data_IF_104931749647
#
_entry.id   IF_104931749647
#
_cell.length_a   1.000
_cell.length_b   1.000
_cell.length_c   1.000
_cell.angle_alpha   90.00
_cell.angle_beta   90.00
_cell.angle_gamma   90.00
#
_symmetry.space_group_name_H-M   'P 1'
#
loop_
_entity.id
_entity.type
_entity.pdbx_description
1 polymer ?
#
# COMPACT_ATOMS: atom_id res chain seq x y z
N UNK A 1 -31.89 2.52 16.34
CA UNK A 1 -30.72 2.02 15.90
C UNK A 1 -29.54 3.10 15.91
N UNK A 2 -28.76 3.25 16.87
CA UNK A 2 -27.66 4.24 16.49
C UNK A 2 -27.14 3.06 14.83
N UNK A 3 -26.69 3.88 13.68
CA UNK A 3 -26.25 3.66 12.99
C UNK A 3 -24.67 3.76 13.66
N UNK A 4 -23.96 2.71 13.60
CA UNK A 4 -22.56 2.55 13.97
C UNK A 4 -21.77 3.39 12.69
N UNK A 5 -22.05 4.53 13.01
CA UNK A 5 -20.97 5.21 11.96
C UNK A 5 -18.93 5.26 12.10
N UNK A 6 -18.81 4.27 11.27
CA UNK A 6 -17.21 3.96 11.17
C UNK A 6 -16.79 5.22 11.49
N UNK A 7 -15.42 5.49 12.09
CA UNK A 7 -14.65 6.61 11.96
C UNK A 7 -13.56 6.07 11.86
N UNK A 8 -12.57 7.10 10.99
CA UNK A 8 -11.46 6.70 10.69
C UNK A 8 -10.56 8.23 11.49
N UNK A 9 -9.62 8.01 11.73
CA UNK A 9 -8.60 8.87 11.90
C UNK A 9 -7.11 8.83 10.66
N UNK A 10 -6.92 10.68 10.52
CA UNK A 10 -5.68 10.48 9.43
C UNK A 10 -4.64 11.82 10.19
N UNK A 11 -3.23 11.69 9.67
CA UNK A 11 -2.66 12.40 9.98
C UNK A 11 -1.44 12.66 8.36
N UNK A 12 -1.27 14.06 8.14
CA UNK A 12 -0.06 14.30 6.80
C UNK A 12 1.09 14.72 8.08
N UNK A 13 2.42 14.21 6.81
CA UNK A 13 2.98 14.35 6.91
C UNK A 13 4.49 14.20 6.54
N UNK A 14 5.47 14.98 6.35
CA UNK A 14 6.56 15.59 5.48
C UNK A 14 7.79 14.46 5.87
N UNK A 15 8.20 13.43 4.77
CA UNK A 15 10.01 13.19 4.58
C UNK A 15 10.34 13.49 3.78
N UNK A 16 11.40 13.54 3.50
CA UNK A 16 12.05 14.19 2.62
C UNK A 16 11.86 15.10 1.80
N UNK A 17 11.53 16.03 1.68
CA UNK A 17 10.47 17.38 1.20
C UNK A 17 9.00 16.84 0.68
N UNK A 18 8.60 15.53 0.78
CA UNK A 18 7.88 14.61 -0.20
C UNK A 18 6.11 14.17 1.07
N UNK A 19 5.03 15.09 0.80
CA UNK A 19 3.89 14.85 2.14
C UNK A 19 3.47 13.38 1.81
N UNK A 20 3.26 12.95 3.18
CA UNK A 20 2.14 11.31 2.88
C UNK A 20 1.30 11.59 3.77
N UNK A 21 0.11 11.11 3.52
CA UNK A 21 -1.27 11.21 4.35
C UNK A 21 -1.63 8.97 4.42
N UNK A 22 -1.83 9.20 5.88
CA UNK A 22 -2.15 7.71 6.84
C UNK A 22 -3.61 8.10 7.18
N UNK A 23 -4.36 6.74 7.26
CA UNK A 23 -5.51 6.84 8.18
C UNK A 23 -5.79 5.50 8.70
N UNK A 24 -6.33 5.08 9.56
CA UNK A 24 -6.25 3.79 10.57
C UNK A 24 -8.01 4.53 11.18
N UNK A 25 -8.37 3.29 11.20
CA UNK A 25 -9.23 3.25 12.23
C UNK A 25 -9.11 2.33 13.91
N UNK A 26 -9.73 1.92 14.67
CA UNK A 26 -9.08 1.15 15.87
C UNK A 26 -9.23 -0.07 15.94
N UNK A 27 -9.46 -0.52 14.36
CA UNK A 27 -9.29 -2.19 14.41
C UNK A 27 -7.75 -2.32 13.46
N UNK A 28 -7.17 -1.03 12.89
CA UNK A 28 -5.64 -0.94 12.35
C UNK A 28 -5.06 0.25 11.12
N UNK A 29 -4.56 -0.21 10.37
CA UNK A 29 -3.88 0.85 9.44
C UNK A 29 -5.02 0.24 8.42
N UNK A 30 -5.91 1.70 7.67
CA UNK A 30 -6.47 1.22 6.42
C UNK A 30 -5.93 1.99 5.24
N UNK A 31 -5.17 2.71 5.16
CA UNK A 31 -4.91 3.50 4.47
C UNK A 31 -3.56 3.85 4.28
N UNK A 32 -2.70 3.71 3.37
CA UNK A 32 -1.76 4.87 3.18
C UNK A 32 -1.15 5.10 1.69
N UNK A 33 -1.71 6.61 1.74
CA UNK A 33 -1.57 7.22 0.70
C UNK A 33 -0.12 7.98 -0.32
N UNK A 34 -0.58 7.82 -1.84
CA UNK A 34 0.24 8.17 -2.31
C UNK A 34 1.17 9.34 -2.19
N UNK A 35 2.76 9.50 -2.60
CA UNK A 35 3.53 10.78 -2.68
C UNK A 35 2.74 11.76 -2.69
N UNK A 36 2.79 12.98 -2.26
CA UNK A 36 2.27 14.08 -2.13
C UNK A 36 0.88 14.01 -3.24
N UNK A 37 -0.05 12.94 -2.65
CA UNK A 37 -1.52 12.86 -3.64
C UNK A 37 -2.32 13.80 -2.73
N UNK A 38 -2.26 14.04 -1.24
CA UNK A 38 -3.14 14.88 -0.34
C UNK A 38 -3.99 13.90 0.49
N UNK A 39 -5.33 14.83 1.02
CA UNK A 39 -6.42 14.40 1.41
C UNK A 39 -7.58 13.77 0.17
N UNK A 40 -7.26 14.07 -0.70
CA UNK A 40 -7.85 14.37 -1.87
C UNK A 40 -8.23 12.59 -2.15
N UNK A 41 -7.22 11.90 -2.36
CA UNK A 41 -6.84 10.21 -2.80
C UNK A 41 -7.68 9.75 -1.49
N UNK A 42 -7.19 10.12 -0.13
CA UNK A 42 -8.22 9.47 0.89
C UNK A 42 -9.59 9.45 0.89
N UNK A 43 -9.85 10.90 0.68
CA UNK A 43 -11.74 11.08 0.45
C UNK A 43 -12.19 10.48 -0.81
N UNK A 44 -11.78 10.63 -1.78
CA UNK A 44 -12.23 9.73 -2.85
C UNK A 44 -12.49 8.19 -2.62
N UNK A 45 -11.21 7.89 -2.34
CA UNK A 45 -10.99 6.30 -2.04
C UNK A 45 -12.13 5.87 -0.76
N UNK A 46 -12.14 6.88 0.33
CA UNK A 46 -13.41 6.85 0.98
C UNK A 46 -14.96 6.80 0.52
N UNK A 47 -15.00 7.42 -0.51
CA UNK A 47 -16.58 7.78 -1.08
C UNK A 47 -16.31 6.51 -1.93
N UNK A 48 -15.51 5.70 -2.30
CA UNK A 48 -15.44 4.49 -3.05
C UNK A 48 -15.80 3.24 -2.30
N UNK A 49 -15.64 3.03 -1.16
CA UNK A 49 -15.31 1.63 -0.57
C UNK A 49 -15.65 1.85 0.96
N UNK A 50 -15.48 3.24 1.37
CA UNK A 50 -16.05 3.21 2.65
C UNK A 50 -17.19 4.46 3.04
N UNK A 51 -18.60 4.35 1.96
CA UNK A 51 -19.09 5.64 2.26
C UNK A 51 -19.74 5.49 3.51
N UNK A 52 -19.77 6.85 4.50
CA UNK A 52 -20.92 7.18 5.51
C UNK A 52 -19.38 7.01 6.30
N UNK A 53 -18.08 7.12 6.36
CA UNK A 53 -16.89 7.01 6.95
C UNK A 53 -16.70 8.62 7.71
N UNK A 54 -16.61 8.72 8.99
CA UNK A 54 -16.44 9.90 9.50
C UNK A 54 -14.81 10.37 9.78
N UNK A 55 -14.40 10.92 8.96
CA UNK A 55 -12.53 11.13 8.64
C UNK A 55 -12.56 12.64 9.97
N UNK A 56 -11.92 12.25 10.86
CA UNK A 56 -10.99 13.28 11.70
C UNK A 56 -9.28 13.35 11.76
N UNK A 57 -9.45 14.33 11.53
CA UNK A 57 -7.37 14.43 12.30
C UNK A 57 -7.30 14.51 13.40
N UNK A 58 -6.32 13.38 13.56
CA UNK A 58 -5.79 12.75 14.83
C UNK A 58 -4.55 12.91 14.84
N UNK A 59 -3.45 13.53 15.00
CA UNK A 59 -2.10 12.81 15.28
C UNK A 59 -1.49 12.41 16.15
N UNK A 60 -2.18 12.85 17.15
CA UNK A 60 -1.29 11.91 18.79
C UNK A 60 -2.11 10.26 18.34
N UNK A 61 -3.44 9.71 17.96
CA UNK A 61 -3.74 8.96 17.55
C UNK A 61 -2.89 7.67 16.41
N UNK A 62 -2.72 8.98 15.36
CA UNK A 62 -1.72 8.13 14.17
C UNK A 62 -0.08 8.36 14.50
N UNK A 63 0.41 8.80 15.86
CA UNK A 63 1.64 8.76 15.53
C UNK A 63 2.88 7.79 15.37
N UNK A 64 2.08 6.78 16.38
CA UNK A 64 2.67 5.19 16.05
C UNK A 64 2.55 4.48 14.52
N UNK A 65 2.08 4.64 13.52
CA UNK A 65 1.65 4.35 12.53
C UNK A 65 2.68 5.60 11.76
N UNK A 66 2.50 7.00 11.70
CA UNK A 66 3.90 7.80 11.22
C UNK A 66 5.51 7.57 11.15
N UNK A 67 5.56 7.09 12.70
CA UNK A 67 6.92 6.46 12.70
C UNK A 67 7.60 5.18 12.61
N UNK A 68 6.77 4.29 12.24
CA UNK A 68 7.21 3.21 11.40
C UNK A 68 7.63 3.51 10.23
N UNK A 69 6.93 4.45 9.23
CA UNK A 69 6.66 4.83 7.99
C UNK A 69 7.85 5.57 7.92
N UNK A 70 8.35 6.33 8.61
CA UNK A 70 9.27 7.39 9.11
C UNK A 70 10.54 6.48 9.30
N UNK A 71 10.73 5.69 9.80
CA UNK A 71 11.96 4.83 9.69
C UNK A 71 11.86 3.57 8.96
N UNK A 72 10.67 3.29 8.14
CA UNK A 72 11.08 2.57 7.26
C UNK A 72 11.93 3.48 5.71
N UNK A 73 11.29 4.61 5.79
CA UNK A 73 12.07 5.65 4.52
C UNK A 73 13.56 5.98 5.18
N UNK A 74 13.64 5.69 6.12
CA UNK A 74 15.40 5.56 6.88
C UNK A 74 16.21 4.82 6.01
N UNK A 75 15.18 3.71 6.04
CA UNK A 75 16.37 2.42 5.70
C UNK A 75 16.27 1.65 7.02
N UNK A 76 15.81 1.85 8.44
CA UNK A 76 16.02 1.18 10.02
C UNK A 76 14.95 -0.06 9.82
N UNK A 77 13.78 0.73 9.14
CA UNK A 77 12.37 -0.35 9.81
C UNK A 77 12.41 -1.64 8.51
N UNK A 78 12.35 -2.53 8.33
CA UNK A 78 11.96 -3.70 7.21
C UNK A 78 11.34 -4.17 7.36
N UNK A 79 10.26 -4.41 8.40
CA UNK A 79 8.92 -4.95 8.88
C UNK A 79 8.28 -4.31 9.24
N UNK A 80 6.85 -4.54 9.37
CA UNK A 80 5.46 -4.08 9.78
C UNK A 80 4.78 -5.08 10.62
N UNK A 81 5.25 -5.03 11.73
CA UNK A 81 3.82 -5.76 12.68
C UNK A 81 3.11 -5.18 13.61
N UNK A 82 2.21 -4.57 12.47
CA UNK A 82 0.71 -3.69 12.71
C UNK A 82 -0.74 -4.43 12.48
N UNK A 83 -1.52 -4.27 13.23
CA UNK A 83 -2.93 -4.52 12.85
C UNK A 83 -3.52 -3.81 11.40
N UNK A 84 -4.19 -4.71 10.92
CA UNK A 84 -4.60 -3.65 9.74
C UNK A 84 -5.93 -3.80 9.51
N UNK A 85 -7.09 -2.83 9.09
CA UNK A 85 -8.57 -2.85 8.88
C UNK A 85 -8.42 -2.94 7.10
N UNK A 86 -8.27 -3.44 6.36
CA UNK A 86 -7.99 -3.48 5.16
C UNK A 86 -9.37 -4.39 4.92
N UNK A 87 -10.55 -3.97 3.99
CA UNK A 87 -11.76 -4.39 3.20
C UNK A 87 -11.37 -4.88 1.47
N UNK A 88 -12.17 -5.57 1.14
CA UNK A 88 -11.65 -5.64 -0.19
C UNK A 88 -12.74 -6.88 -0.82
N UNK A 89 -12.89 -7.24 -1.88
CA UNK A 89 -13.82 -8.49 -2.43
C UNK A 89 -12.82 -9.69 -1.88
N UNK A 90 -13.32 -10.72 -1.28
CA UNK A 90 -12.24 -11.87 -1.18
C UNK A 90 -11.09 -12.04 -1.70
N UNK A 91 -11.35 -11.90 -3.34
CA UNK A 91 -10.08 -12.09 -4.00
C UNK A 91 -8.90 -10.77 -4.37
N UNK A 92 -9.80 -10.13 -3.63
CA UNK A 92 -8.82 -8.77 -3.19
C UNK A 92 -7.76 -9.06 -2.28
N UNK A 93 -8.77 -9.21 -0.75
CA UNK A 93 -8.12 -9.58 0.41
C UNK A 93 -7.01 -10.83 0.31
N UNK A 94 -7.22 -11.62 -0.31
CA UNK A 94 -6.33 -12.91 -0.87
C UNK A 94 -4.96 -12.43 -1.23
N UNK A 95 -5.31 -11.94 -2.85
CA UNK A 95 -4.26 -11.08 -3.17
C UNK A 95 -3.65 -10.09 -1.99
N UNK A 96 -4.09 -9.20 -1.32
CA UNK A 96 -3.31 -8.52 -0.74
C UNK A 96 -2.60 -9.42 0.88
N UNK A 97 -3.12 -10.23 0.88
CA UNK A 97 -2.30 -11.26 1.89
C UNK A 97 -0.99 -11.89 1.36
N UNK A 98 -1.33 -12.46 0.10
CA UNK A 98 -0.15 -12.61 -0.18
C UNK A 98 1.01 -11.97 -0.66
N UNK A 99 0.41 -10.49 -1.03
CA UNK A 99 1.37 -9.91 -1.35
C UNK A 99 2.84 -9.36 0.25
N UNK A 100 1.48 -10.03 1.16
CA UNK A 100 2.04 -9.71 3.20
C UNK A 100 3.38 -11.01 3.04
N UNK A 101 3.71 -11.95 2.24
CA UNK A 101 4.55 -13.13 1.88
C UNK A 101 6.03 -12.47 1.31
N UNK A 102 5.84 -11.51 0.35
CA UNK A 102 7.40 -10.63 0.07
C UNK A 102 8.50 -10.45 0.58
N UNK A 103 9.05 -10.84 1.50
CA UNK A 103 10.31 -10.22 1.96
C UNK A 103 10.65 -8.90 1.57
N UNK A 104 11.00 -7.99 2.74
CA UNK A 104 12.06 -6.98 2.01
C UNK A 104 13.11 -7.18 1.48
N UNK A 105 13.58 -6.65 0.26
CA UNK A 105 14.36 -6.69 -0.35
C UNK A 105 13.99 -7.49 -1.58
N UNK A 106 12.76 -8.56 -1.58
CA UNK A 106 12.89 -8.79 -2.67
C UNK A 106 11.84 -8.75 -3.53
N UNK A 107 11.83 -9.48 -4.93
CA UNK A 107 10.46 -9.04 -5.82
C UNK A 107 9.96 -10.16 -6.07
N UNK A 108 8.68 -10.14 -6.71
CA UNK A 108 8.02 -11.43 -7.40
C UNK A 108 7.10 -10.96 -8.71
N UNK A 109 6.98 -11.62 -9.55
CA UNK A 109 6.36 -11.12 -10.43
C UNK A 109 4.72 -11.32 -10.74
N UNK A 110 3.82 -11.02 -11.15
CA UNK A 110 2.61 -10.78 -11.07
C UNK A 110 1.84 -12.53 -11.34
N UNK A 111 2.77 -12.84 -12.19
CA UNK A 111 2.64 -14.27 -12.37
C UNK A 111 3.12 -15.07 -11.19
N UNK A 112 4.23 -15.10 -10.19
CA UNK A 112 4.26 -15.88 -9.30
C UNK A 112 2.74 -15.59 -8.37
N UNK A 113 2.44 -14.30 -8.39
CA UNK A 113 1.44 -13.91 -7.42
C UNK A 113 -0.09 -14.92 -7.57
N UNK A 114 0.14 -14.83 -9.26
CA UNK A 114 -1.18 -15.64 -9.35
C UNK A 114 -1.37 -17.15 -9.08
N UNK A 115 0.12 -17.99 -9.25
CA UNK A 115 0.44 -18.87 -8.82
C UNK A 115 -0.09 -19.59 -7.09
N UNK A 116 0.40 -18.45 -6.27
CA UNK A 116 0.45 -18.41 -5.15
C UNK A 116 -0.98 -18.35 -4.37
N UNK A 117 -1.61 -17.77 -5.09
CA UNK A 117 -2.95 -17.91 -5.09
C UNK A 117 -4.04 -18.87 -5.65
N UNK A 118 -3.26 -19.38 -6.20
CA UNK A 118 -3.81 -21.04 -6.82
C UNK A 118 -4.63 -20.74 -8.03
N UNK A 119 -4.63 -19.86 -8.62
CA UNK A 119 -4.66 -19.40 -10.10
C UNK A 119 -3.75 -18.88 -11.18
N UNK A 120 -3.33 -19.92 -11.68
CA UNK A 120 -1.86 -19.33 -12.59
C UNK A 120 -2.51 -18.21 -13.79
N UNK A 121 -4.01 -18.83 -14.36
CA UNK A 121 -4.45 -17.79 -15.33
C UNK A 121 -5.40 -16.52 -15.02
N UNK A 122 -5.30 -16.45 -13.58
CA UNK A 122 -5.95 -15.05 -12.80
C UNK A 122 -4.80 -14.24 -13.27
N UNK A 123 -4.15 -13.91 -14.11
CA UNK A 123 -2.77 -12.72 -13.25
C UNK A 123 -3.13 -11.50 -14.37
N UNK A 124 -4.10 -10.82 -15.37
CA UNK A 124 -5.04 -9.73 -15.04
C UNK A 124 -5.72 -9.46 -13.89
N UNK A 125 -6.78 -10.49 -13.19
CA UNK A 125 -7.70 -9.95 -11.79
C UNK A 125 -6.48 -9.89 -10.88
N UNK A 126 -5.22 -10.27 -10.76
CA UNK A 126 -4.79 -10.36 -9.61
C UNK A 126 -3.91 -9.20 -10.24
N UNK A 127 -3.25 -8.24 -11.04
CA UNK A 127 -2.83 -7.00 -11.25
C UNK A 127 -3.82 -5.82 -10.78
N UNK A 128 -5.15 -5.86 -11.25
CA UNK A 128 -5.67 -5.12 -10.71
C UNK A 128 -6.38 -5.23 -8.74
N UNK A 129 -6.46 -6.48 -8.19
CA UNK A 129 -6.35 -6.39 -6.89
C UNK A 129 -5.21 -5.68 -6.73
N UNK A 130 -3.92 -6.43 -6.71
CA UNK A 130 -2.78 -5.34 -6.29
C UNK A 130 -2.64 -3.57 -6.51
N UNK A 131 -3.08 -3.15 -8.06
CA UNK A 131 -3.80 -1.71 -8.04
C UNK A 131 -4.23 -1.22 -7.00
N UNK A 132 -5.72 -1.86 -6.53
CA UNK A 132 -6.39 -1.03 -5.53
C UNK A 132 -6.22 -1.38 -3.94
N UNK A 133 -4.55 -2.07 -3.88
CA UNK A 133 -4.05 -2.00 -2.22
C UNK A 133 -4.94 -0.54 -1.83
N UNK A 134 -5.17 -0.46 -0.86
CA UNK A 134 -5.21 1.05 0.21
C UNK A 134 -4.19 0.99 1.20
N UNK A 135 -3.18 0.35 1.56
CA UNK A 135 -2.02 0.18 2.29
C UNK A 135 -1.13 -0.13 1.93
N UNK A 136 -0.70 1.21 0.67
CA UNK A 136 0.66 1.06 0.65
C UNK A 136 2.11 0.75 1.00
N UNK A 137 3.34 0.30 0.66
CA UNK A 137 3.71 0.48 1.52
C UNK A 137 4.04 -0.98 2.70
N UNK A 138 3.43 -0.96 4.03
CA UNK A 138 3.35 -1.77 4.42
C UNK A 138 2.56 -3.22 3.84
N UNK A 139 1.68 -3.11 3.14
CA UNK A 139 1.18 -4.07 1.84
C UNK A 139 1.91 -4.11 0.68
N UNK A 140 3.12 -4.68 0.95
CA UNK A 140 4.07 -4.27 -0.64
C UNK A 140 3.83 -4.50 -1.96
N UNK A 141 2.76 -4.10 -2.64
CA UNK A 141 2.42 -4.41 -3.98
C UNK A 141 3.60 -3.60 -4.84
N UNK A 142 4.62 -2.23 -4.18
CA UNK A 142 5.62 -2.26 -4.97
C UNK A 142 6.83 -2.97 -5.33
N UNK A 143 6.43 -3.87 -4.54
CA UNK A 143 7.78 -5.42 -4.85
C UNK A 143 7.37 -6.44 -6.20
N UNK A 144 5.61 -6.22 -6.54
CA UNK A 144 5.29 -7.30 -7.69
C UNK A 144 5.88 -6.42 -9.03
N UNK A 145 6.60 -6.78 -9.89
CA UNK A 145 6.98 -6.54 -10.76
C UNK A 145 6.58 -7.75 -12.04
N UNK A 146 7.29 -6.72 -13.18
CA UNK A 146 6.48 -7.47 -14.14
C UNK A 146 7.27 -8.78 -14.79
N UNK A 147 7.43 -9.01 -16.03
CA UNK A 147 8.62 -10.34 -16.40
C UNK A 147 9.35 -9.78 -16.87
N UNK A 148 11.02 -10.06 -16.94
CA UNK A 148 12.37 -9.30 -17.42
C UNK A 148 12.28 -7.78 -16.40
N UNK A 149 12.16 -7.78 -15.43
CA UNK A 149 12.02 -6.92 -14.44
C UNK A 149 11.40 -5.58 -14.55
N UNK A 150 10.32 -5.49 -15.84
CA UNK A 150 9.90 -3.96 -16.14
C UNK A 150 8.75 -4.08 -15.13
N UNK A 151 8.78 -2.88 -15.26
CA UNK A 151 7.93 -1.94 -13.96
C UNK A 151 6.65 -1.33 -14.66
N UNK A 152 5.69 -2.26 -14.00
CA UNK A 152 4.32 -1.64 -15.09
C UNK A 152 3.65 -1.38 -13.52
N UNK A 153 2.74 -0.24 -13.22
CA UNK A 153 1.66 0.18 -13.05
C UNK A 153 1.64 0.14 -11.54
N UNK A 154 1.31 1.05 -10.50
CA UNK A 154 1.29 0.97 -9.33
C UNK A 154 0.63 2.87 -9.08
N UNK A 155 -0.04 2.85 -7.70
CA UNK A 155 -1.14 3.63 -7.93
C UNK A 155 0.07 4.97 -7.37
N UNK A 156 0.78 5.26 -6.58
CA UNK A 156 1.80 6.40 -6.20
C UNK A 156 2.95 6.74 -7.30
N UNK A 157 2.19 5.96 -8.73
CA UNK A 157 3.06 6.23 -10.00
C UNK A 157 4.25 5.04 -9.80
N UNK A 158 5.19 5.10 -11.26
CA UNK A 158 6.49 4.25 -10.92
C UNK A 158 7.75 4.87 -10.91
N UNK A 159 7.30 6.08 -10.94
CA UNK A 159 8.81 6.88 -10.09
C UNK A 159 8.65 6.47 -8.60
N UNK A 160 8.09 6.48 -7.60
CA UNK A 160 7.88 5.92 -6.39
C UNK A 160 8.01 4.47 -6.04
N UNK A 161 7.06 3.75 -6.88
CA UNK A 161 7.81 2.29 -7.02
C UNK A 161 8.88 2.15 -7.47
N UNK A 162 9.81 2.98 -8.31
CA UNK A 162 11.46 2.75 -8.07
C UNK A 162 12.13 3.05 -6.76
N UNK A 163 11.49 4.38 -6.53
CA UNK A 163 12.52 4.68 -4.90
C UNK A 163 12.16 3.70 -4.06
N UNK A 164 10.81 3.05 -4.10
CA UNK A 164 11.10 2.06 -2.77
C UNK A 164 11.61 1.03 -2.90
N UNK A 165 11.75 0.41 -4.10
CA UNK A 165 12.55 -0.81 -4.40
C UNK A 165 14.08 -0.51 -4.70
N UNK A 166 14.29 0.90 -4.59
CA UNK A 166 16.19 1.16 -4.64
C UNK A 166 16.32 1.27 -3.46
N UNK A 167 15.39 2.08 -2.59
CA UNK A 167 15.66 1.83 -1.09
C UNK A 167 15.53 0.53 -0.04
N UNK A 168 14.97 -0.48 -0.53
CA UNK A 168 15.01 -1.91 -0.22
C UNK A 168 16.37 -2.51 -0.73
N UNK A 169 17.16 -1.90 -1.77
CA UNK A 169 18.00 -2.26 -2.35
C UNK A 169 17.74 -3.52 -3.03
N UNK A 170 16.50 -3.64 -3.64
CA UNK A 170 15.68 -4.83 -4.67
C UNK A 170 17.30 -5.24 -5.72
N UNK A 171 17.45 -6.13 -5.69
CA UNK A 171 18.45 -6.48 -7.38
C UNK A 171 16.94 -7.08 -8.52
N UNK A 172 16.78 -6.24 -9.10
CA UNK A 172 16.28 -5.53 -10.36
C UNK A 172 16.93 -5.73 -11.30
N UNK A 173 17.25 -6.43 -12.14
CA UNK A 173 18.61 -6.88 -13.40
C UNK A 173 17.95 -5.20 -14.47
N UNK A 174 17.22 -4.65 -14.30
CA UNK A 174 16.72 -3.30 -15.39
C UNK A 174 15.40 -3.11 -14.83
N UNK A 175 15.84 -1.64 -13.74
CA UNK A 175 14.49 -0.84 -13.82
C UNK A 175 14.22 0.17 -14.63
N UNK A 176 13.37 -0.76 -16.00
CA UNK A 176 13.50 0.14 -17.01
C UNK A 176 12.06 0.64 -16.96
N UNK A 177 11.54 1.74 -16.69
CA UNK A 177 10.48 3.08 -16.70
C UNK A 177 10.27 3.31 -18.25
N UNK A 178 9.24 2.99 -18.68
CA UNK A 178 8.24 3.34 -20.12
C UNK A 178 8.74 4.52 -20.26
N UNK A 179 9.04 5.26 -20.85
CA UNK A 179 9.24 6.99 -21.28
C UNK A 179 7.97 7.38 -21.99
#
# INVERSE_FOLDING_TARGET
MEENTQKMYYCAFVFDDNEYLIAATTKGLAFVGSKNAGLIELVVWIEMYRAGTLLEENNEFMQAYQMLLEEYFQGTRKEFDVPLDIKGTNFQEMVWRELLNIPYGETRTYSDIADAVGNPKAIRAVSGAIGKNPVAIVVPCHRVIGKNGKLTGYRGGLEMKKELLELEKCTVPQLNIPS
#
